data_IF_596479452495
#
_entry.id   IF_596479452495
#
_cell.length_a   1.000
_cell.length_b   1.000
_cell.length_c   1.000
_cell.angle_alpha   90.00
_cell.angle_beta   90.00
_cell.angle_gamma   90.00
#
_symmetry.space_group_name_H-M   'P 1'
#
loop_
_entity.id
_entity.type
_entity.pdbx_description
1 polymer ?
#
# COMPACT_ATOMS: atom_id res chain seq x y z
N UNK A 1 28.42 -14.09 17.24
CA UNK A 1 29.04 -13.18 16.57
C UNK A 1 28.37 -12.93 15.16
N UNK A 2 28.40 -11.64 14.57
CA UNK A 2 28.05 -11.49 13.10
C UNK A 2 29.08 -11.69 12.67
N UNK A 3 29.01 -11.47 11.04
CA UNK A 3 30.08 -11.96 10.46
C UNK A 3 29.82 -11.42 9.41
N UNK A 4 30.84 -10.51 8.50
CA UNK A 4 30.55 -9.96 7.38
C UNK A 4 30.89 -10.36 6.00
N UNK A 5 29.63 -10.61 5.20
CA UNK A 5 29.87 -10.97 4.05
C UNK A 5 29.76 -9.91 2.46
N UNK A 6 30.51 -10.41 1.35
CA UNK A 6 30.31 -9.96 0.08
C UNK A 6 28.65 -10.14 -0.36
N UNK A 7 28.05 -8.84 -0.55
CA UNK A 7 26.77 -9.02 -1.31
C UNK A 7 26.46 -8.02 -2.15
N UNK A 8 27.15 -9.11 -3.56
CA UNK A 8 27.35 -7.74 -4.80
C UNK A 8 25.81 -7.57 -4.85
N UNK A 9 25.99 -6.01 -5.35
CA UNK A 9 24.97 -5.12 -6.23
C UNK A 9 23.96 -6.09 -7.04
N UNK A 10 24.85 -6.76 -7.69
CA UNK A 10 23.64 -7.36 -9.09
C UNK A 10 22.76 -8.36 -8.36
N UNK A 11 23.35 -9.30 -7.48
CA UNK A 11 22.78 -10.46 -6.56
C UNK A 11 21.58 -9.91 -5.76
N UNK A 12 21.59 -8.53 -5.53
CA UNK A 12 20.82 -8.17 -4.57
C UNK A 12 19.24 -7.57 -5.82
N UNK A 13 20.10 -6.82 -6.14
CA UNK A 13 19.36 -6.26 -7.39
C UNK A 13 18.30 -7.34 -8.00
N UNK A 14 18.68 -7.92 -8.18
CA UNK A 14 18.42 -10.05 -8.90
C UNK A 14 17.55 -10.53 -7.96
N UNK A 15 17.48 -10.43 -6.80
CA UNK A 15 16.70 -10.78 -5.63
C UNK A 15 15.53 -9.63 -5.40
N UNK A 16 15.80 -8.56 -5.16
CA UNK A 16 14.45 -7.55 -5.53
C UNK A 16 13.74 -7.80 -6.52
N UNK A 17 14.40 -7.69 -7.74
CA UNK A 17 13.13 -7.92 -8.97
C UNK A 17 12.33 -9.03 -9.26
N UNK A 18 13.21 -10.52 -7.98
CA UNK A 18 12.42 -11.69 -8.31
C UNK A 18 11.26 -11.67 -6.94
N UNK A 19 11.30 -10.81 -5.91
CA UNK A 19 10.24 -10.54 -5.22
C UNK A 19 9.23 -9.52 -5.38
N UNK A 20 9.58 -8.68 -5.70
CA UNK A 20 8.78 -7.39 -6.67
C UNK A 20 7.71 -8.36 -7.43
N UNK A 21 8.46 -9.02 -8.09
CA UNK A 21 7.22 -10.10 -9.82
C UNK A 21 6.42 -11.17 -8.53
N UNK A 22 6.78 -11.15 -7.03
CA UNK A 22 5.94 -12.11 -6.29
C UNK A 22 6.76 -13.47 -6.61
N UNK A 23 7.63 -13.90 -6.83
CA UNK A 23 8.53 -15.26 -6.84
C UNK A 23 8.70 -15.42 -5.46
N UNK A 24 8.36 -16.28 -4.69
CA UNK A 24 8.01 -16.64 -3.37
C UNK A 24 9.54 -16.84 -2.82
N UNK A 25 9.96 -16.05 -1.71
CA UNK A 25 11.41 -15.69 -0.77
C UNK A 25 12.43 -17.36 -1.08
N UNK A 26 11.35 -18.68 -0.63
CA UNK A 26 12.05 -19.70 -0.40
C UNK A 26 12.60 -20.33 -2.22
N UNK A 27 11.68 -19.91 -3.26
CA UNK A 27 12.02 -20.15 -4.42
C UNK A 27 13.78 -19.51 -4.96
N UNK A 28 13.54 -18.18 -4.89
CA UNK A 28 14.95 -17.15 -4.69
C UNK A 28 16.11 -17.95 -3.79
N UNK A 29 15.87 -18.15 -3.20
CA UNK A 29 16.72 -18.70 -1.97
C UNK A 29 17.13 -20.56 -2.54
N UNK A 30 16.49 -21.19 -3.15
CA UNK A 30 17.19 -22.49 -3.99
C UNK A 30 17.61 -21.92 -5.26
N UNK A 31 17.54 -20.73 -6.00
CA UNK A 31 17.81 -20.73 -7.03
C UNK A 31 19.20 -20.47 -6.96
N UNK A 32 19.49 -19.16 -5.70
CA UNK A 32 20.96 -18.65 -5.03
C UNK A 32 21.46 -19.94 -4.63
N UNK A 33 20.96 -21.06 -4.26
CA UNK A 33 21.81 -22.40 -3.35
C UNK A 33 22.60 -23.03 -4.78
N UNK A 34 21.40 -23.21 -5.96
CA UNK A 34 22.16 -24.32 -6.85
C UNK A 34 23.16 -23.18 -7.71
N UNK A 35 23.22 -21.73 -7.46
CA UNK A 35 24.35 -21.17 -8.05
C UNK A 35 25.37 -21.29 -6.86
N UNK A 36 25.49 -22.28 -6.21
CA UNK A 36 26.49 -22.57 -5.07
C UNK A 36 26.72 -21.79 -4.39
N UNK A 37 25.45 -20.43 -3.86
CA UNK A 37 25.69 -20.08 -2.74
C UNK A 37 25.59 -21.05 -1.40
N UNK A 38 25.88 -20.62 -0.03
CA UNK A 38 25.85 -21.39 1.54
C UNK A 38 23.85 -21.32 1.23
N UNK A 39 23.30 -22.45 1.95
CA UNK A 39 22.17 -22.17 2.29
C UNK A 39 21.96 -21.36 3.57
N UNK A 40 22.73 -21.12 4.28
CA UNK A 40 23.09 -20.01 5.47
C UNK A 40 23.10 -18.64 4.77
N UNK A 41 23.73 -18.39 4.03
CA UNK A 41 23.88 -16.76 2.94
C UNK A 41 22.81 -16.95 2.12
N UNK A 42 22.74 -17.73 1.18
CA UNK A 42 21.27 -17.30 0.56
C UNK A 42 19.98 -17.13 1.33
N UNK A 43 19.85 -17.35 2.15
CA UNK A 43 18.87 -17.40 3.24
C UNK A 43 18.65 -15.94 3.56
N UNK A 44 20.20 -15.66 4.17
CA UNK A 44 20.20 -13.99 4.38
C UNK A 44 20.30 -12.76 3.67
N UNK A 45 20.97 -13.11 2.16
CA UNK A 45 20.73 -12.31 1.25
C UNK A 45 19.27 -12.21 0.80
N UNK A 46 18.76 -12.83 0.96
CA UNK A 46 17.15 -13.37 0.51
C UNK A 46 16.24 -12.36 1.72
N UNK A 47 16.73 -12.70 2.92
CA UNK A 47 16.17 -12.25 3.92
C UNK A 47 17.02 -11.03 4.47
N UNK A 48 17.45 -10.07 3.44
CA UNK A 48 18.04 -9.07 4.00
C UNK A 48 17.21 -7.88 2.91
N UNK A 49 17.32 -8.70 1.46
CA UNK A 49 16.36 -7.97 0.85
C UNK A 49 15.08 -7.81 0.92
N UNK A 50 14.37 -9.08 1.67
CA UNK A 50 12.97 -9.51 1.92
C UNK A 50 12.71 -7.63 2.79
N UNK A 51 13.44 -7.78 3.65
CA UNK A 51 13.54 -6.85 4.43
C UNK A 51 13.25 -5.86 4.49
N UNK A 52 14.43 -5.50 3.54
CA UNK A 52 14.28 -4.05 3.11
C UNK A 52 13.21 -3.56 2.29
N UNK A 53 12.40 -4.50 2.01
CA UNK A 53 10.89 -3.97 1.28
C UNK A 53 10.27 -4.13 2.48
N UNK A 54 10.00 -5.70 3.17
CA UNK A 54 9.19 -5.49 4.42
C UNK A 54 9.13 -4.47 5.35
N UNK A 55 10.43 -3.78 5.32
CA UNK A 55 10.32 -2.62 6.87
C UNK A 55 10.44 -1.15 6.08
N UNK A 56 10.71 -1.14 4.80
CA UNK A 56 10.43 0.15 4.00
C UNK A 56 12.09 0.77 4.34
N UNK A 57 12.63 -0.10 4.44
CA UNK A 57 14.50 0.24 4.55
C UNK A 57 15.54 0.53 3.41
N UNK A 58 16.27 0.97 3.41
CA UNK A 58 17.58 1.25 2.22
C UNK A 58 17.43 -0.24 2.09
N UNK A 59 17.78 -0.84 0.73
CA UNK A 59 18.25 -1.97 -0.09
C UNK A 59 19.70 -2.22 1.01
N UNK A 60 19.98 -2.98 1.34
CA UNK A 60 21.11 -3.45 1.49
C UNK A 60 22.47 -2.96 0.82
N UNK A 61 23.37 -2.80 1.60
CA UNK A 61 24.97 -2.51 0.39
C UNK A 61 25.47 -3.26 0.32
N UNK A 62 26.79 -3.44 -0.43
CA UNK A 62 27.64 -4.64 -0.72
C UNK A 62 28.12 -5.27 0.08
N UNK A 63 28.03 -5.22 1.23
CA UNK A 63 28.11 -6.18 2.19
C UNK A 63 26.77 -6.53 3.07
N UNK A 64 26.78 -7.67 3.83
CA UNK A 64 25.90 -8.09 4.77
C UNK A 64 26.48 -8.85 5.78
N UNK A 65 25.77 -8.28 7.35
CA UNK A 65 26.32 -8.86 8.35
C UNK A 65 25.26 -10.09 8.69
N UNK A 66 25.83 -10.50 8.46
CA UNK A 66 24.84 -12.72 9.20
C UNK A 66 25.35 -12.70 10.72
N UNK A 67 23.90 -12.68 11.21
CA UNK A 67 23.92 -13.05 12.83
C UNK A 67 23.21 -11.74 13.77
N UNK A 68 23.02 -10.58 12.67
CA UNK A 68 22.24 -9.68 13.65
C UNK A 68 20.83 -10.01 13.50
N UNK A 69 20.30 -9.69 14.50
CA UNK A 69 18.58 -9.77 14.57
C UNK A 69 18.35 -8.73 13.83
N UNK A 70 16.90 -9.00 12.56
CA UNK A 70 16.68 -7.98 11.88
C UNK A 70 15.35 -6.72 13.01
N UNK A 71 15.82 -6.04 12.58
CA UNK A 71 15.29 -5.34 13.25
C UNK A 71 13.37 -5.11 13.44
N UNK A 72 12.50 -5.56 13.74
CA UNK A 72 11.08 -6.17 13.81
C UNK A 72 10.11 -4.31 13.51
N UNK A 73 9.93 -4.88 12.77
CA UNK A 73 8.23 -3.78 12.92
C UNK A 73 7.83 -4.45 14.36
N UNK A 74 7.41 -2.90 15.12
CA UNK A 74 6.18 -3.23 16.48
C UNK A 74 5.01 -2.70 16.28
N UNK A 75 4.28 -2.99 16.44
CA UNK A 75 2.70 -3.21 16.06
C UNK A 75 2.33 -1.63 16.86
N UNK A 76 1.87 -0.61 16.65
CA UNK A 76 1.02 0.53 17.12
C UNK A 76 -0.38 0.92 17.18
N UNK A 77 -1.02 0.72 18.41
CA UNK A 77 -2.50 0.78 18.15
C UNK A 77 -2.83 1.67 16.95
N UNK A 78 -3.75 1.65 16.27
CA UNK A 78 -4.55 2.27 15.15
C UNK A 78 -4.60 3.59 15.55
N UNK A 79 -4.75 5.03 14.51
CA UNK A 79 -4.69 6.09 15.18
C UNK A 79 -6.07 6.55 15.18
N UNK A 80 -7.37 5.42 15.04
CA UNK A 80 -8.66 5.70 14.69
C UNK A 80 -9.28 5.83 16.03
N UNK A 81 -10.34 6.76 16.18
CA UNK A 81 -10.90 6.51 17.53
C UNK A 81 -11.71 5.16 18.15
N UNK A 82 -11.30 4.97 19.28
CA UNK A 82 -11.95 3.81 19.60
C UNK A 82 -13.77 3.61 19.82
N UNK A 83 -13.64 2.30 20.00
CA UNK A 83 -15.23 2.34 20.32
C UNK A 83 -16.17 1.88 18.83
N UNK A 84 -17.68 1.09 18.76
CA UNK A 84 -18.26 0.58 18.04
C UNK A 84 -18.64 1.48 16.96
N UNK A 85 -18.83 3.14 17.50
CA UNK A 85 -19.26 3.94 16.40
C UNK A 85 -18.27 5.27 16.55
N UNK A 86 -17.69 5.61 15.60
CA UNK A 86 -16.48 6.75 15.34
C UNK A 86 -17.72 8.27 15.07
N UNK A 87 -17.74 9.38 15.55
CA UNK A 87 -18.40 10.53 14.93
C UNK A 87 -17.38 11.52 14.24
N UNK A 88 -18.19 11.58 12.91
CA UNK A 88 -16.68 12.43 11.96
C UNK A 88 -17.43 13.46 11.54
N UNK A 89 -17.28 14.59 11.72
CA UNK A 89 -18.80 15.60 11.74
C UNK A 89 -19.64 15.38 11.50
N UNK A 90 -20.39 15.42 10.57
CA UNK A 90 -22.15 15.17 10.93
C UNK A 90 -22.25 13.72 10.17
N UNK A 91 -21.42 12.82 10.33
CA UNK A 91 -21.59 11.04 9.80
C UNK A 91 -21.08 10.67 11.33
N UNK A 92 -22.08 9.48 11.03
CA UNK A 92 -21.18 7.93 11.83
C UNK A 92 -21.15 6.93 11.39
N UNK A 93 -19.80 6.47 11.37
CA UNK A 93 -19.39 5.32 11.05
C UNK A 93 -19.60 4.24 11.83
N UNK A 94 -19.86 3.02 11.07
CA UNK A 94 -19.99 1.98 11.98
C UNK A 94 -18.73 0.87 12.17
N UNK A 95 -18.01 0.88 13.56
CA UNK A 95 -16.88 -0.02 13.32
C UNK A 95 -17.34 -1.86 13.25
N UNK A 96 -17.03 -1.94 12.23
CA UNK A 96 -17.42 -3.76 11.56
C UNK A 96 -16.13 -4.51 12.48
N UNK A 97 -15.07 -4.32 11.92
CA UNK A 97 -14.06 -4.82 12.71
C UNK A 97 -12.89 -4.40 12.70
N UNK A 98 -11.61 -4.77 13.63
CA UNK A 98 -10.62 -4.17 13.64
C UNK A 98 -9.75 -6.06 13.58
N UNK A 99 -8.40 -5.21 13.11
CA UNK A 99 -7.33 -6.29 13.25
C UNK A 99 -6.26 -5.97 13.40
N UNK A 100 -5.46 -6.38 14.15
CA UNK A 100 -4.37 -5.88 14.88
C UNK A 100 -3.10 -5.83 13.60
N UNK A 101 -3.16 -7.11 13.08
CA UNK A 101 -1.94 -6.74 12.32
C UNK A 101 -2.35 -7.81 10.66
N UNK A 102 -2.18 -7.34 9.86
CA UNK A 102 -1.87 -5.45 9.57
C UNK A 102 -2.72 -4.99 11.02
N UNK A 103 -2.43 -3.63 10.99
CA UNK A 103 -2.70 -3.11 12.27
C UNK A 103 -4.51 -2.06 11.18
N UNK A 104 -5.48 -2.67 11.22
CA UNK A 104 -7.16 -2.37 10.57
C UNK A 104 -7.77 -1.95 11.08
N UNK A 105 -8.90 -1.72 10.00
CA UNK A 105 -10.12 -1.14 10.85
C UNK A 105 -11.64 -1.32 9.65
N UNK A 106 -12.67 -1.79 9.28
CA UNK A 106 -13.42 -1.71 8.11
C UNK A 106 -14.69 -1.07 9.16
N UNK A 107 -14.68 0.15 8.11
CA UNK A 107 -15.72 1.21 8.50
C UNK A 107 -16.97 0.89 7.96
N UNK A 108 -17.97 1.27 8.48
CA UNK A 108 -19.71 0.74 7.35
C UNK A 108 -20.03 2.38 7.43
N UNK A 109 -20.86 2.83 6.29
CA UNK A 109 -21.02 4.53 6.52
C UNK A 109 -20.26 5.10 6.58
N UNK A 110 -19.30 4.96 5.79
CA UNK A 110 -17.94 6.14 6.06
C UNK A 110 -18.42 6.87 4.92
N UNK A 111 -19.04 6.50 3.92
CA UNK A 111 -19.51 7.30 2.45
C UNK A 111 -21.36 7.04 2.60
N UNK A 112 -21.97 8.07 1.84
CA UNK A 112 -23.15 7.53 1.04
C UNK A 112 -23.49 7.27 0.19
N UNK A 113 -24.25 7.00 -0.54
CA UNK A 113 -24.75 6.10 -1.64
C UNK A 113 -24.51 7.16 -2.80
N UNK A 114 -24.89 8.75 -2.44
CA UNK A 114 -24.84 10.34 -2.99
C UNK A 114 -23.33 10.30 -3.21
N UNK A 115 -22.94 10.30 -2.06
CA UNK A 115 -21.07 10.70 -1.94
C UNK A 115 -20.18 9.34 -3.44
N UNK A 116 -20.75 8.58 -2.85
CA UNK A 116 -20.42 7.25 -3.91
C UNK A 116 -20.90 7.34 -5.58
N UNK A 117 -21.81 7.47 -5.74
CA UNK A 117 -22.53 8.26 -6.82
C UNK A 117 -22.01 9.28 -7.38
N UNK A 118 -21.56 10.23 -6.77
CA UNK A 118 -21.02 11.71 -7.46
C UNK A 118 -19.56 11.70 -7.45
N UNK A 119 -18.94 10.22 -6.77
CA UNK A 119 -17.19 10.69 -6.99
C UNK A 119 -17.19 9.67 -8.37
N UNK A 120 -18.23 8.86 -8.42
CA UNK A 120 -17.78 7.78 -9.38
C UNK A 120 -18.46 8.68 -11.13
N UNK A 121 -19.28 9.83 -10.91
CA UNK A 121 -19.44 10.41 -11.86
C UNK A 121 -18.57 11.51 -12.47
N UNK A 122 -18.08 12.09 -11.29
CA UNK A 122 -16.85 13.11 -11.46
C UNK A 122 -15.58 12.48 -12.38
N UNK A 123 -15.00 11.40 -11.77
CA UNK A 123 -14.26 10.34 -12.54
C UNK A 123 -14.43 10.09 -14.18
N UNK A 124 -15.13 9.13 -14.02
CA UNK A 124 -15.39 8.47 -15.35
C UNK A 124 -14.91 8.99 -16.60
N UNK A 125 -15.25 10.24 -16.55
CA UNK A 125 -14.41 10.84 -18.29
C UNK A 125 -13.23 11.57 -18.01
N UNK A 126 -12.69 11.29 -17.07
CA UNK A 126 -11.14 11.67 -16.79
C UNK A 126 -10.18 10.33 -16.84
N UNK A 127 -10.92 8.42 -16.58
CA UNK A 127 -10.33 7.78 -16.44
C UNK A 127 -9.08 7.56 -17.12
N UNK A 128 -7.81 6.93 -16.90
CA UNK A 128 -7.14 6.95 -17.86
C UNK A 128 -6.01 5.30 -17.81
N UNK A 129 -5.83 4.72 -18.33
CA UNK A 129 -4.82 3.05 -18.22
C UNK A 129 -4.42 3.56 -16.87
N UNK A 130 -4.07 2.59 -15.92
CA UNK A 130 -3.21 2.68 -14.69
C UNK A 130 -1.96 2.67 -15.33
N UNK A 131 -0.81 3.69 -14.62
CA UNK A 131 0.33 3.09 -14.67
C UNK A 131 1.27 2.60 -13.34
N UNK A 132 2.12 1.76 -13.52
CA UNK A 132 2.60 1.27 -11.85
C UNK A 132 4.43 1.98 -12.13
N UNK A 133 4.69 2.77 -10.94
CA UNK A 133 5.87 2.67 -10.76
C UNK A 133 6.62 1.27 -10.60
N UNK A 134 7.98 1.47 -11.87
CA UNK A 134 8.93 0.19 -11.71
C UNK A 134 9.89 0.36 -10.85
N UNK A 135 9.81 -0.62 -9.51
CA UNK A 135 10.64 -0.49 -8.59
C UNK A 135 12.36 -0.32 -8.76
N UNK A 136 12.29 -0.78 -9.67
CA UNK A 136 14.64 -0.84 -10.16
C UNK A 136 14.55 0.33 -10.61
N UNK A 137 13.56 0.92 -11.79
CA UNK A 137 13.96 2.19 -12.44
C UNK A 137 13.35 3.01 -12.31
N UNK A 138 12.07 2.96 -12.06
CA UNK A 138 11.50 4.27 -11.19
C UNK A 138 10.81 5.03 -12.19
N UNK A 139 10.23 4.29 -13.24
CA UNK A 139 10.30 4.83 -14.39
C UNK A 139 8.01 4.52 -14.29
N UNK A 140 6.81 5.23 -14.93
CA UNK A 140 5.68 4.80 -15.40
C UNK A 140 6.02 3.61 -16.09
N UNK A 141 5.27 2.25 -15.81
CA UNK A 141 5.10 1.39 -17.01
C UNK A 141 3.68 0.90 -17.18
N UNK A 142 2.97 1.00 -18.14
CA UNK A 142 2.26 0.07 -17.97
C UNK A 142 2.37 -1.30 -17.99
N UNK A 143 2.19 -1.61 -16.89
CA UNK A 143 2.14 -3.09 -16.88
C UNK A 143 1.14 -4.09 -16.83
N UNK A 144 1.53 -5.39 -17.74
CA UNK A 144 0.44 -6.27 -17.94
C UNK A 144 -0.31 -6.95 -16.69
N UNK A 145 0.36 -6.12 -14.86
CA UNK A 145 0.03 -6.84 -14.10
C UNK A 145 -0.84 -6.52 -13.33
N UNK A 146 -1.62 -4.78 -13.74
CA UNK A 146 -2.70 -4.09 -13.33
C UNK A 146 -3.85 -3.30 -14.22
N UNK A 147 -4.60 -4.33 -14.35
CA UNK A 147 -5.62 -4.04 -15.38
C UNK A 147 -6.53 -3.10 -15.26
N UNK A 148 -6.66 -1.73 -14.03
CA UNK A 148 -7.25 -0.86 -14.00
C UNK A 148 -6.99 0.48 -14.47
N UNK A 149 -8.08 1.12 -14.78
CA UNK A 149 -8.10 2.95 -15.36
C UNK A 149 -8.28 3.27 -13.83
N UNK A 150 -7.52 4.76 -14.05
CA UNK A 150 -7.75 5.77 -12.80
C UNK A 150 -7.43 6.49 -12.85
N UNK A 151 -7.20 7.44 -11.88
CA UNK A 151 -7.53 8.89 -11.99
C UNK A 151 -6.98 9.67 -10.73
N UNK A 152 -6.61 11.15 -10.49
CA UNK A 152 -6.39 11.68 -9.57
C UNK A 152 -7.34 12.93 -9.11
N UNK A 153 -8.06 13.20 -8.02
CA UNK A 153 -8.37 14.40 -7.68
C UNK A 153 -7.16 15.47 -7.30
N UNK A 154 -7.18 16.14 -7.22
CA UNK A 154 -6.30 17.25 -6.65
C UNK A 154 -6.66 17.28 -5.11
N UNK A 155 -5.86 18.47 -4.05
CA UNK A 155 -6.31 18.34 -2.74
C UNK A 155 -7.59 19.30 -2.68
N UNK A 156 -8.88 19.19 -2.01
CA UNK A 156 -9.87 20.30 -2.44
C UNK A 156 -10.40 20.44 -3.63
N UNK A 157 -10.15 19.61 -4.14
CA UNK A 157 -10.48 20.26 -5.80
C UNK A 157 -12.11 20.38 -6.33
N UNK A 158 -12.86 19.55 -5.35
CA UNK A 158 -14.16 20.13 -5.51
C UNK A 158 -14.59 20.28 -3.73
N UNK A 159 -15.86 20.76 -3.56
CA UNK A 159 -16.76 20.84 -2.23
C UNK A 159 -17.04 19.71 -1.53
N UNK A 160 -16.88 18.25 -2.45
CA UNK A 160 -17.26 17.11 -1.79
C UNK A 160 -15.90 16.26 -1.35
N UNK A 161 -14.87 16.60 -2.70
CA UNK A 161 -13.15 16.13 -2.26
C UNK A 161 -12.54 16.89 -1.09
N UNK A 162 -13.18 18.25 -0.71
CA UNK A 162 -12.34 18.77 0.41
C UNK A 162 -13.40 18.07 1.95
N UNK A 163 -15.11 18.17 1.65
CA UNK A 163 -15.92 17.52 3.28
C UNK A 163 -15.24 16.01 3.22
N UNK A 164 -14.21 15.34 2.40
CA UNK A 164 -14.09 13.82 2.53
C UNK A 164 -12.83 14.06 2.85
N UNK A 165 -11.86 14.71 2.61
CA UNK A 165 -10.47 14.74 2.92
C UNK A 165 -10.78 15.30 4.23
N UNK A 166 -11.18 16.82 4.93
CA UNK A 166 -11.63 16.55 6.50
C UNK A 166 -12.28 15.61 7.35
N UNK A 167 -12.74 14.42 6.15
CA UNK A 167 -13.76 13.26 7.06
C UNK A 167 -12.18 12.17 7.46
N UNK A 168 -11.16 12.14 6.95
CA UNK A 168 -10.05 11.49 6.62
C UNK A 168 -9.26 11.80 7.80
N UNK A 169 -9.28 13.02 7.89
CA UNK A 169 -8.42 14.19 8.83
C UNK A 169 -8.68 13.90 10.48
N UNK A 170 -9.69 13.62 10.34
CA UNK A 170 -10.74 13.60 11.60
C UNK A 170 -10.65 11.73 12.04
N UNK A 171 -10.80 11.21 10.92
CA UNK A 171 -10.46 9.36 11.32
C UNK A 171 -9.51 9.15 11.69
N UNK A 172 -8.19 9.85 11.14
CA UNK A 172 -6.45 9.63 11.45
C UNK A 172 -5.99 10.57 12.12
N UNK A 173 -6.18 11.29 12.96
CA UNK A 173 -5.95 12.82 13.38
C UNK A 173 -4.76 12.97 13.03
N UNK A 174 -4.84 12.81 11.51
CA UNK A 174 -3.43 13.33 10.65
C UNK A 174 -4.48 14.67 9.26
N UNK A 175 -3.29 15.77 9.73
CA UNK A 175 -3.55 16.97 8.57
C UNK A 175 -4.26 16.63 7.04
N UNK A 176 -5.43 17.23 6.55
CA UNK A 176 -5.40 16.87 5.23
C UNK A 176 -4.69 17.06 4.27
N UNK A 177 -3.38 17.74 4.23
CA UNK A 177 -2.40 18.04 3.55
C UNK A 177 -1.28 16.97 3.35
N UNK A 178 -1.18 16.08 4.48
CA UNK A 178 -0.81 14.77 4.41
C UNK A 178 -1.24 13.63 3.96
N UNK A 179 -2.45 14.17 3.06
CA UNK A 179 -3.31 13.23 2.13
C UNK A 179 -2.57 13.77 0.87
N UNK A 180 -1.86 12.16 -0.07
CA UNK A 180 -1.98 12.33 -1.69
C UNK A 180 -3.19 12.90 -1.79
N UNK A 181 -3.33 13.41 -3.23
CA UNK A 181 -4.47 13.64 -4.39
C UNK A 181 -5.43 11.79 -4.35
N UNK A 182 -6.54 12.13 -3.87
CA UNK A 182 -7.73 10.74 -4.02
C UNK A 182 -7.49 10.12 -5.23
N UNK A 183 -7.05 9.06 -5.24
CA UNK A 183 -7.23 8.55 -6.18
C UNK A 183 -8.30 7.43 -6.64
N UNK A 184 -8.99 7.55 -7.81
CA UNK A 184 -10.21 6.53 -8.56
C UNK A 184 -9.61 5.71 -9.03
N UNK A 185 -10.10 4.32 -9.27
CA UNK A 185 -9.39 3.20 -9.70
C UNK A 185 -11.18 2.72 -10.19
N UNK A 186 -10.90 2.10 -11.14
CA UNK A 186 -12.46 1.09 -12.10
C UNK A 186 -11.34 -0.23 -12.53
N UNK A 187 -12.33 -0.95 -12.12
CA UNK A 187 -11.98 -2.54 -12.55
C UNK A 187 -13.12 -3.17 -13.57
N UNK A 188 -12.50 -3.40 -14.41
CA UNK A 188 -13.47 -4.37 -15.67
C UNK A 188 -12.95 -5.56 -15.01
N UNK A 189 -14.30 -6.52 -15.42
CA UNK A 189 -13.86 -8.10 -15.24
C UNK A 189 -12.94 -8.67 -15.80
N UNK A 190 -12.70 -9.75 -15.00
CA UNK A 190 -11.14 -10.36 -15.29
C UNK A 190 -9.61 -9.35 -14.90
N UNK A 191 -10.29 -8.09 -14.31
CA UNK A 191 -9.23 -7.33 -13.84
C UNK A 191 -8.73 -7.48 -12.43
N UNK A 192 -7.22 -7.41 -11.97
CA UNK A 192 -6.86 -7.48 -10.77
C UNK A 192 -5.51 -6.85 -10.52
N UNK A 193 -5.37 -6.74 -9.43
CA UNK A 193 -3.77 -6.05 -9.01
C UNK A 193 -3.17 -7.31 -8.37
N UNK A 194 -1.99 -7.35 -8.53
CA UNK A 194 -0.63 -8.11 -7.94
C UNK A 194 -0.49 -7.67 -6.64
N UNK A 195 -0.28 -8.51 -5.39
CA UNK A 195 0.36 -8.13 -4.13
C UNK A 195 1.43 -7.17 -4.17
N UNK A 196 0.84 -6.27 -3.73
CA UNK A 196 2.01 -5.00 -3.28
C UNK A 196 2.28 -4.26 -1.54
N UNK A 197 2.91 -3.18 -1.54
CA UNK A 197 2.76 -2.52 -0.24
C UNK A 197 2.40 -1.31 -0.71
N UNK A 198 2.04 -0.20 0.37
CA UNK A 198 1.50 1.03 0.06
C UNK A 198 2.52 1.89 0.55
N UNK A 199 3.69 1.72 1.09
CA UNK A 199 4.62 2.58 1.63
C UNK A 199 5.97 2.56 0.38
N UNK A 200 6.43 3.48 0.18
CA UNK A 200 7.51 3.83 -0.60
C UNK A 200 8.97 3.03 -0.30
N UNK A 201 9.38 2.05 -1.15
CA UNK A 201 10.34 1.26 -0.68
C UNK A 201 11.58 2.46 -1.33
N UNK A 202 12.87 2.52 -0.73
CA UNK A 202 13.40 3.67 -0.92
C UNK A 202 14.68 2.79 -1.80
N UNK A 203 14.38 2.13 -2.32
CA UNK A 203 15.46 0.85 -3.77
C UNK A 203 15.72 1.54 -4.97
N UNK A 204 14.78 2.82 -5.35
CA UNK A 204 14.76 3.71 -6.17
C UNK A 204 14.76 4.84 -6.30
N UNK A 205 15.56 5.83 -6.71
CA UNK A 205 15.60 7.14 -6.56
C UNK A 205 14.30 8.12 -6.79
N UNK A 206 13.48 7.61 -7.44
CA UNK A 206 12.37 8.48 -7.25
C UNK A 206 11.64 8.29 -6.29
N UNK A 207 11.39 7.09 -5.39
CA UNK A 207 11.15 6.87 -4.24
C UNK A 207 11.59 7.46 -3.11
N UNK A 208 13.07 7.42 -3.05
CA UNK A 208 14.24 8.84 -2.41
C UNK A 208 13.55 9.96 -2.21
N UNK A 209 13.39 10.50 -3.16
CA UNK A 209 13.25 11.95 -4.05
C UNK A 209 11.76 12.13 -3.42
N UNK A 210 10.80 11.01 -3.10
CA UNK A 210 9.28 11.00 -2.87
C UNK A 210 9.45 11.18 -1.46
N UNK A 211 10.08 10.54 -0.51
CA UNK A 211 10.56 10.55 0.62
C UNK A 211 10.92 11.40 1.37
N UNK A 212 11.77 12.33 0.75
CA UNK A 212 12.72 13.12 0.85
C UNK A 212 11.91 14.43 1.10
N UNK A 213 11.36 14.67 0.15
CA UNK A 213 10.37 15.66 -0.18
C UNK A 213 9.00 15.54 0.71
N UNK A 214 8.78 14.90 0.93
CA UNK A 214 6.86 14.76 1.37
C UNK A 214 6.94 13.09 2.47
N UNK A 215 7.51 12.79 3.42
CA UNK A 215 7.82 11.37 4.00
C UNK A 215 7.49 10.52 3.39
N UNK A 216 7.41 9.53 3.87
CA UNK A 216 6.78 8.36 4.03
C UNK A 216 5.55 7.72 4.30
N UNK A 217 4.62 6.88 3.24
CA UNK A 217 3.26 7.21 3.36
C UNK A 217 3.42 5.74 5.02
N UNK A 218 2.22 6.05 5.40
CA UNK A 218 2.16 5.79 6.71
C UNK A 218 0.80 4.74 7.00
N UNK A 219 -0.34 4.88 6.21
CA UNK A 219 -1.64 4.45 6.45
C UNK A 219 -2.42 4.59 4.83
N UNK A 220 -3.45 3.48 4.94
CA UNK A 220 -4.22 3.83 3.17
C UNK A 220 -5.82 3.46 3.52
N UNK A 221 -6.63 4.27 3.13
CA UNK A 221 -7.90 4.48 3.11
C UNK A 221 -8.23 3.58 2.01
N UNK A 222 -9.12 3.08 1.61
CA UNK A 222 -9.61 2.36 0.66
C UNK A 222 -11.19 2.33 0.75
N UNK A 223 -11.78 3.07 -0.36
CA UNK A 223 -13.20 3.50 0.04
C UNK A 223 -14.09 2.76 -1.37
N UNK A 224 -14.90 1.91 -0.68
CA UNK A 224 -15.66 0.98 -1.90
C UNK A 224 -16.61 1.82 -2.15
N UNK A 225 -16.68 2.14 -3.59
CA UNK A 225 -18.02 2.94 -4.24
C UNK A 225 -19.37 2.21 -4.77
N UNK A 226 -19.00 1.25 -5.37
CA UNK A 226 -19.68 -0.16 -5.66
C UNK A 226 -20.50 -1.46 -4.72
N UNK A 227 -21.27 -2.01 -4.84
CA UNK A 227 -21.17 -3.33 -4.58
C UNK A 227 -20.34 -4.14 -5.77
N UNK A 228 -19.75 -5.04 -5.39
CA UNK A 228 -19.49 -6.10 -6.34
C UNK A 228 -20.02 -7.46 -7.05
N UNK A 229 -20.38 -7.67 -7.11
CA UNK A 229 -21.47 -8.86 -8.01
C UNK A 229 -19.96 -9.91 -7.58
N UNK A 230 -19.09 -10.64 -8.05
CA UNK A 230 -18.18 -11.67 -7.36
C UNK A 230 -16.83 -11.37 -8.00
N UNK A 231 -15.96 -11.80 -7.33
CA UNK A 231 -14.36 -11.52 -6.94
C UNK A 231 -14.20 -9.73 -6.34
N UNK A 232 -12.71 -9.21 -6.81
CA UNK A 232 -12.26 -8.29 -6.27
C UNK A 232 -12.20 -7.82 -4.82
N UNK A 233 -12.00 -8.94 -3.99
CA UNK A 233 -11.80 -8.39 -2.34
C UNK A 233 -10.38 -8.18 -2.73
N UNK A 234 -10.47 -7.49 -1.34
CA UNK A 234 -8.83 -6.65 -0.89
C UNK A 234 -8.34 -7.62 -0.42
N UNK A 235 -7.38 -8.46 -0.59
CA UNK A 235 -7.22 -9.68 0.15
C UNK A 235 -5.47 -9.33 0.55
N UNK A 236 -5.51 -9.81 2.47
CA UNK A 236 -4.01 -9.68 2.95
C UNK A 236 -3.48 -11.35 2.95
N UNK A 237 -2.73 -11.73 1.95
CA UNK A 237 -2.37 -13.36 1.52
C UNK A 237 -1.89 -13.36 2.90
N UNK A 238 -0.50 -12.68 3.37
CA UNK A 238 0.17 -12.87 4.98
C UNK A 238 -0.98 -13.51 5.65
N UNK A 239 -1.84 -12.79 5.63
CA UNK A 239 -3.09 -13.05 7.30
C UNK A 239 -4.02 -14.08 6.51
N UNK A 240 -4.40 -14.00 5.62
CA UNK A 240 -5.65 -14.78 4.97
C UNK A 240 -6.72 -13.86 5.16
N UNK A 241 -7.00 -12.82 5.63
CA UNK A 241 -7.62 -12.09 5.81
C UNK A 241 -8.35 -11.34 4.68
N UNK A 242 -9.63 -11.22 4.70
CA UNK A 242 -10.27 -10.38 2.90
C UNK A 242 -11.24 -9.68 3.16
N UNK A 243 -11.33 -8.75 2.44
CA UNK A 243 -12.70 -7.63 2.57
C UNK A 243 -12.86 -7.41 1.92
N UNK A 244 -14.50 -7.96 1.63
CA UNK A 244 -15.69 -7.91 0.44
C UNK A 244 -15.91 -6.23 0.36
N UNK A 245 -15.88 -5.87 -1.04
CA UNK A 245 -16.45 -4.58 -1.42
C UNK A 245 -17.78 -4.54 -1.03
N UNK A 246 -18.17 -3.35 -0.18
CA UNK A 246 -19.37 -2.71 -0.28
C UNK A 246 -19.47 -1.31 -0.19
N UNK A 247 -20.52 -1.58 -1.11
CA UNK A 247 -20.85 0.57 -1.52
C UNK A 247 -20.63 1.25 0.05
N UNK A 248 -20.24 2.23 0.17
CA UNK A 248 -19.99 3.04 1.35
C UNK A 248 -19.51 2.33 2.69
N UNK A 249 -18.91 1.74 2.30
CA UNK A 249 -17.64 1.01 3.48
C UNK A 249 -16.01 1.38 3.47
N UNK A 250 -15.37 1.72 4.09
CA UNK A 250 -14.13 1.93 4.08
C UNK A 250 -13.39 1.20 4.42
N UNK A 251 -12.05 0.39 4.39
CA UNK A 251 -11.07 0.07 5.00
C UNK A 251 -10.00 0.85 5.25
N UNK A 252 -9.35 0.99 6.25
CA UNK A 252 -8.09 1.63 6.81
C UNK A 252 -7.04 0.80 7.44
N UNK A 253 -6.29 1.09 7.02
CA UNK A 253 -5.19 -0.20 7.38
C UNK A 253 -3.72 1.08 7.60
N UNK A 254 -3.25 0.79 8.61
CA UNK A 254 -1.69 1.57 9.14
C UNK A 254 -0.94 0.44 9.34
N UNK A 255 0.45 0.90 8.44
CA UNK A 255 2.15 0.23 8.25
C UNK A 255 3.12 0.86 9.14
N UNK A 256 3.02 2.62 9.45
CA UNK A 256 3.67 3.05 9.60
C UNK A 256 3.64 3.27 11.19
N UNK A 257 5.10 3.22 12.01
CA UNK A 257 5.23 3.34 13.26
C UNK A 257 6.09 4.44 13.35
N UNK A 258 5.94 4.73 14.56
CA UNK A 258 6.61 5.92 14.95
C UNK A 258 8.34 6.44 14.88
N UNK A 259 8.94 4.71 15.12
CA UNK A 259 10.25 4.62 14.61
C UNK A 259 11.00 4.80 13.07
N UNK A 260 9.83 5.08 12.31
CA UNK A 260 9.92 4.93 10.85
C UNK A 260 9.71 3.77 10.16
N UNK A 261 9.78 3.04 10.50
CA UNK A 261 9.68 1.49 10.14
C UNK A 261 7.71 0.95 9.47
N UNK A 262 8.41 0.29 8.57
CA UNK A 262 7.03 0.10 7.74
C UNK A 262 6.03 -1.87 8.25
N UNK A 263 4.91 -1.89 8.16
CA UNK A 263 4.56 -3.26 8.70
C UNK A 263 4.17 -3.97 7.33
N UNK A 264 5.16 -4.75 7.25
CA UNK A 264 5.15 -5.84 6.49
C UNK A 264 3.83 -6.83 5.88
N UNK A 265 2.86 -6.85 7.09
CA UNK A 265 1.87 -7.50 7.14
C UNK A 265 0.32 -7.33 6.63
N UNK A 266 0.76 -5.54 5.64
CA UNK A 266 0.13 -4.31 5.21
C UNK A 266 0.34 -4.95 3.33
N UNK A 267 1.10 -6.01 3.08
CA UNK A 267 0.63 -6.46 2.12
C UNK A 267 -0.42 -7.11 1.43
N UNK A 268 -0.76 -6.20 0.12
CA UNK A 268 -2.15 -6.78 -0.21
C UNK A 268 -2.49 -6.73 -1.34
N UNK A 269 -3.79 -7.14 -1.90
CA UNK A 269 -3.85 -7.72 -3.21
C UNK A 269 -5.54 -7.19 -3.62
N UNK A 270 -5.69 -6.87 -5.19
CA UNK A 270 -7.03 -7.11 -5.10
C UNK A 270 -6.96 -7.92 -5.87
N UNK A 271 -8.28 -8.98 -5.25
CA UNK A 271 -8.51 -10.41 -6.25
C UNK A 271 -8.96 -10.34 -8.07
N UNK A 272 -9.01 -11.50 -8.28
CA UNK A 272 -9.27 -11.37 -9.49
C UNK A 272 -11.24 -10.73 -10.07
N UNK A 273 -11.50 -9.88 -10.45
CA UNK A 273 -13.04 -9.70 -10.62
C UNK A 273 -13.44 -10.94 -11.25
N UNK A 274 -14.56 -11.99 -11.11
CA UNK A 274 -15.04 -12.65 -11.64
C UNK A 274 -16.57 -11.72 -12.49
N UNK A 275 -17.12 -11.13 -11.93
CA UNK A 275 -18.27 -10.39 -12.32
C UNK A 275 -18.55 -8.81 -11.83
N UNK A 276 -19.06 -8.41 -12.61
CA UNK A 276 -19.56 -6.96 -12.18
C UNK A 276 -18.26 -6.13 -13.02
N UNK A 277 -18.57 -4.73 -11.87
CA UNK A 277 -17.60 -3.76 -12.29
C UNK A 277 -16.96 -3.45 -10.70
N UNK A 278 -15.79 -2.59 -10.14
CA UNK A 278 -15.39 -2.60 -9.26
C UNK A 278 -14.67 -1.27 -9.17
N UNK A 279 -15.27 -0.35 -8.48
CA UNK A 279 -14.94 1.45 -8.01
C UNK A 279 -14.71 1.41 -6.60
N UNK A 280 -13.51 2.05 -6.74
CA UNK A 280 -12.40 2.38 -5.18
C UNK A 280 -12.02 3.41 -5.35
N UNK A 281 -12.40 4.62 -4.34
CA UNK A 281 -11.19 5.45 -3.55
C UNK A 281 -9.90 5.51 -2.85
N UNK A 282 -8.86 5.72 -3.20
CA UNK A 282 -7.63 5.26 -2.64
C UNK A 282 -7.31 6.82 -2.11
N UNK A 283 -7.06 7.31 -0.42
CA UNK A 283 -6.06 7.79 -0.13
C UNK A 283 -5.03 7.53 0.50
N UNK A 284 -3.34 7.81 -0.14
CA UNK A 284 -2.35 7.27 1.33
C UNK A 284 -2.33 8.66 2.17
N UNK A 285 -1.54 8.62 3.01
CA UNK A 285 -1.36 9.32 4.02
C UNK A 285 0.32 9.44 4.78
N UNK A 286 0.77 10.55 4.22
CA UNK A 286 1.96 10.88 4.32
C UNK A 286 2.36 11.07 5.67
N UNK A 287 3.87 10.84 6.45
CA UNK A 287 4.19 11.29 7.59
C UNK A 287 4.53 13.04 7.96
N UNK A 288 4.47 13.63 6.56
CA UNK A 288 4.77 14.90 6.61
C UNK A 288 3.09 15.59 5.06
N UNK A 289 3.73 16.35 5.09
CA UNK A 289 2.66 17.63 4.06
C UNK A 289 3.30 17.37 2.64
N UNK A 290 1.90 16.40 1.95
CA UNK A 290 2.27 15.66 0.48
C UNK A 290 3.00 17.50 -0.33
N UNK A 291 3.57 17.30 -1.52
CA UNK A 291 4.10 17.78 -2.42
C UNK A 291 4.64 17.36 -3.32
N UNK A 292 3.18 17.20 -4.69
CA UNK A 292 3.83 17.09 -5.62
C UNK A 292 4.86 17.34 -6.44
N UNK A 293 5.10 16.16 -7.14
CA UNK A 293 6.80 16.31 -7.90
C UNK A 293 6.82 17.87 -8.77
N UNK A 294 5.85 18.08 -9.17
CA UNK A 294 5.70 19.25 -10.09
C UNK A 294 5.33 20.84 -9.27
N UNK A 295 5.62 20.36 -8.32
CA UNK A 295 5.30 21.73 -7.14
C UNK A 295 6.63 21.60 -6.69
N UNK A 296 7.83 20.80 -7.07
CA UNK A 296 8.64 21.09 -5.51
C UNK A 296 10.21 22.31 -6.17
#
# INVERSE_FOLDING_TARGET
MSITVSFPAEVRDWIAQNLTRGVAPQAIVRELVDRKNAVELASAMVNAVASSFLYGTPLPGETLEIGAAPVAYEPEPLRVPDGPLIRLGERKTRVISRMQRPAAVLLDDFLSANECEQLIALARPRLSRSTVVDPVTGRNVVAGHRSSDGMFFRLGETPLIARLEARIAELTGLPVENGEGLQLLHYEAGAESTPHVDYLIAGNPANRESIARSGQRVGTLLMYLNDVEGGGETMFPQTGWSVVPRRGQALYFEYGNRFGLADPSSLHTSTPLRAGEKWVATKWIRTRRFVPRDQA
#
